data_IF_901261722802
#
_entry.id   IF_901261722802
#
_cell.length_a   1.000
_cell.length_b   1.000
_cell.length_c   1.000
_cell.angle_alpha   90.00
_cell.angle_beta   90.00
_cell.angle_gamma   90.00
#
_symmetry.space_group_name_H-M   'P 1'
#
loop_
_entity.id
_entity.type
_entity.pdbx_description
1 polymer ?
#
# COMPACT_ATOMS: atom_id res chain seq x y z
N UNK A 1 32.01 -18.42 -7.41
CA UNK A 1 31.73 -18.91 -6.32
C UNK A 1 30.68 -17.58 -5.56
N UNK A 2 29.69 -18.83 -5.87
CA UNK A 2 28.39 -18.97 -4.94
C UNK A 2 27.39 -20.47 -5.22
N UNK A 3 27.43 -20.63 -3.93
CA UNK A 3 26.15 -21.54 -3.78
C UNK A 3 26.13 -23.24 -4.49
N UNK A 4 26.00 -24.12 -3.50
CA UNK A 4 25.98 -25.49 -3.42
C UNK A 4 24.24 -25.51 -4.21
N UNK A 5 24.22 -26.83 -4.53
CA UNK A 5 22.61 -27.24 -4.71
C UNK A 5 23.04 -28.82 -4.24
N UNK A 6 22.14 -28.96 -3.13
CA UNK A 6 21.51 -30.57 -2.66
C UNK A 6 20.57 -31.04 -3.85
N UNK A 7 21.43 -32.30 -4.50
CA UNK A 7 20.59 -33.42 -4.78
C UNK A 7 19.47 -33.55 -4.42
N UNK A 8 18.08 -33.66 -5.43
CA UNK A 8 17.16 -34.02 -5.65
C UNK A 8 17.24 -36.03 -5.81
N UNK A 9 16.64 -36.88 -5.11
CA UNK A 9 16.41 -38.38 -4.93
C UNK A 9 14.95 -38.56 -6.02
N UNK A 10 14.76 -39.85 -6.96
CA UNK A 10 13.66 -40.07 -7.60
C UNK A 10 12.87 -39.92 -7.18
N UNK A 11 11.67 -39.12 -8.23
CA UNK A 11 10.26 -39.50 -7.48
C UNK A 11 9.77 -41.01 -8.03
N UNK A 12 9.48 -42.18 -7.06
CA UNK A 12 9.54 -43.64 -7.19
C UNK A 12 7.79 -43.39 -7.04
N UNK A 13 7.04 -43.77 -7.80
CA UNK A 13 5.75 -44.34 -7.93
C UNK A 13 5.22 -45.22 -7.51
N UNK A 14 4.97 -45.03 -6.67
CA UNK A 14 4.16 -46.55 -5.79
C UNK A 14 2.96 -45.81 -5.26
N UNK A 15 1.55 -46.01 -5.25
CA UNK A 15 0.46 -46.40 -5.34
C UNK A 15 0.13 -46.18 -3.80
N UNK A 16 -1.04 -45.69 -3.01
CA UNK A 16 -1.51 -45.58 -1.62
C UNK A 16 -2.55 -47.01 -1.91
N UNK A 17 -2.26 -48.18 -1.54
CA UNK A 17 -3.56 -48.34 -0.39
C UNK A 17 -2.76 -49.50 0.99
N UNK A 18 -3.05 -49.02 2.01
CA UNK A 18 -2.60 -50.10 3.00
C UNK A 18 -3.27 -50.69 3.97
N UNK A 19 -4.06 -51.67 2.48
CA UNK A 19 -5.19 -52.33 3.22
C UNK A 19 -5.15 -54.24 2.36
N UNK A 20 -3.76 -54.79 1.73
CA UNK A 20 -3.31 -55.51 1.62
C UNK A 20 -1.79 -56.39 1.97
N UNK A 21 -1.52 -56.73 2.74
CA UNK A 21 -0.53 -57.70 3.37
C UNK A 21 -0.35 -58.18 4.88
N UNK A 22 -0.66 -59.13 5.35
CA UNK A 22 -0.40 -59.74 6.66
C UNK A 22 -1.17 -60.66 6.83
N UNK A 23 -1.55 -61.65 5.75
CA UNK A 23 -2.05 -62.81 6.23
C UNK A 23 -1.55 -63.84 5.03
N UNK A 24 -0.62 -64.13 5.21
CA UNK A 24 -0.03 -65.83 5.28
C UNK A 24 1.46 -66.09 6.24
N UNK A 25 1.30 -66.86 7.02
CA UNK A 25 2.64 -68.06 7.54
C UNK A 25 2.31 -68.47 8.77
N UNK A 26 1.48 -69.21 9.62
CA UNK A 26 1.34 -69.86 10.40
C UNK A 26 0.83 -71.46 9.83
N UNK A 27 2.29 -72.26 9.97
CA UNK A 27 2.36 -73.53 10.93
C UNK A 27 0.89 -74.80 10.07
N UNK A 28 1.70 -75.75 9.83
CA UNK A 28 1.56 -77.14 9.02
C UNK A 28 0.81 -77.60 10.81
N UNK A 29 -0.38 -78.28 10.41
CA UNK A 29 -1.26 -79.06 11.44
C UNK A 29 -0.47 -80.27 11.21
N UNK A 30 0.39 -80.98 11.91
CA UNK A 30 1.18 -81.86 12.32
C UNK A 30 -0.10 -82.74 13.48
N UNK A 31 -0.74 -83.60 12.98
CA UNK A 31 -2.31 -84.73 13.59
C UNK A 31 -0.89 -85.75 14.17
N UNK A 32 -1.16 -85.64 16.02
CA UNK A 32 -0.41 -86.69 16.41
C UNK A 32 -2.05 -87.68 16.32
N UNK A 33 -1.71 -88.34 15.84
CA UNK A 33 -2.67 -89.89 16.08
C UNK A 33 -2.78 -90.25 17.58
N UNK A 34 -3.36 -90.15 18.47
CA UNK A 34 -3.09 -90.33 19.65
C UNK A 34 -4.91 -90.62 19.90
N UNK A 35 -4.86 -92.55 20.07
CA UNK A 35 -5.89 -93.28 19.81
C UNK A 35 -6.95 -92.80 21.60
N UNK A 36 -8.41 -92.94 21.00
CA UNK A 36 -9.18 -93.55 22.19
C UNK A 36 -8.74 -93.66 23.74
N UNK A 37 -9.29 -92.65 24.49
CA UNK A 37 -10.30 -93.41 25.65
C UNK A 37 -11.16 -92.16 25.98
N UNK A 38 -12.59 -93.36 25.82
CA UNK A 38 -13.79 -92.57 26.09
C UNK A 38 -13.88 -93.07 27.83
N UNK A 39 -13.60 -91.99 28.82
CA UNK A 39 -14.28 -91.42 29.48
C UNK A 39 -15.73 -91.89 29.73
N UNK A 40 -16.15 -93.06 29.93
CA UNK A 40 -17.36 -93.70 30.01
C UNK A 40 -18.19 -92.49 30.94
N UNK A 41 -19.35 -91.75 30.45
CA UNK A 41 -20.16 -91.40 31.27
C UNK A 41 -21.08 -92.24 31.84
N UNK A 42 -20.85 -92.02 33.51
CA UNK A 42 -22.35 -93.11 34.05
C UNK A 42 -22.82 -92.37 34.76
N UNK A 43 -24.01 -91.65 34.77
CA UNK A 43 -25.03 -91.20 35.91
C UNK A 43 -25.70 -89.93 34.90
N UNK A 44 -26.76 -90.49 34.83
CA UNK A 44 -28.47 -89.22 34.86
C UNK A 44 -28.24 -87.64 34.43
N UNK A 45 -28.50 -87.49 33.51
CA UNK A 45 -29.81 -85.89 32.89
C UNK A 45 -29.33 -85.19 32.99
N UNK A 46 -28.17 -84.42 31.49
CA UNK A 46 -28.21 -82.60 32.21
C UNK A 46 -27.59 -82.78 30.30
N UNK A 47 -28.25 -81.36 30.23
CA UNK A 47 -27.94 -80.95 28.81
C UNK A 47 -26.46 -81.12 28.47
N UNK A 48 -26.41 -79.84 27.72
CA UNK A 48 -25.06 -79.74 27.11
C UNK A 48 -24.02 -78.75 28.19
N UNK A 49 -23.05 -79.09 28.02
CA UNK A 49 -22.07 -78.58 29.63
C UNK A 49 -22.37 -77.76 29.90
N UNK A 50 -22.31 -76.69 28.95
CA UNK A 50 -22.30 -74.86 28.62
C UNK A 50 -23.45 -74.38 28.91
N UNK A 51 -24.78 -75.45 29.20
CA UNK A 51 -26.11 -74.64 29.90
C UNK A 51 -26.08 -74.65 31.38
N UNK A 52 -25.20 -75.63 32.09
CA UNK A 52 -25.54 -75.75 33.18
C UNK A 52 -25.26 -74.51 34.48
N UNK A 53 -26.63 -73.93 34.64
CA UNK A 53 -26.55 -72.54 35.39
C UNK A 53 -26.07 -72.60 36.58
N UNK A 54 -25.62 -73.50 37.06
CA UNK A 54 -25.08 -73.77 38.60
C UNK A 54 -24.01 -73.00 38.90
N UNK A 55 -22.73 -72.45 37.86
CA UNK A 55 -21.65 -72.11 38.39
C UNK A 55 -21.63 -70.12 37.25
N UNK A 56 -23.16 -69.83 36.76
CA UNK A 56 -23.55 -68.36 36.19
C UNK A 56 -23.93 -67.50 37.58
N UNK A 57 -24.10 -67.86 39.06
CA UNK A 57 -24.54 -67.23 39.62
C UNK A 57 -23.21 -67.02 40.67
N UNK A 58 -22.46 -67.11 40.85
CA UNK A 58 -21.21 -67.29 41.30
C UNK A 58 -20.28 -66.10 39.85
N UNK A 59 -20.42 -66.15 38.84
CA UNK A 59 -19.93 -66.05 37.64
C UNK A 59 -19.77 -64.44 37.62
N UNK A 60 -21.41 -64.29 37.61
CA UNK A 60 -22.08 -62.98 37.60
C UNK A 60 -21.73 -62.50 38.94
N UNK A 61 -22.09 -62.26 40.21
CA UNK A 61 -21.82 -61.54 41.00
C UNK A 61 -20.40 -61.03 40.96
N UNK A 62 -19.21 -62.44 40.61
CA UNK A 62 -17.82 -61.51 40.61
C UNK A 62 -17.62 -60.74 39.21
N UNK A 63 -18.55 -60.26 38.46
CA UNK A 63 -18.60 -59.78 37.06
C UNK A 63 -19.32 -58.40 37.24
N UNK A 64 -20.15 -58.52 38.27
CA UNK A 64 -20.99 -57.46 39.10
C UNK A 64 -19.49 -56.59 39.75
N UNK A 65 -18.75 -57.39 40.65
CA UNK A 65 -17.98 -56.55 41.41
C UNK A 65 -16.67 -55.84 40.78
N UNK A 66 -16.40 -56.82 39.60
CA UNK A 66 -15.25 -56.28 38.56
C UNK A 66 -15.79 -55.10 37.98
N UNK A 67 -17.14 -55.34 37.37
CA UNK A 67 -17.68 -54.45 36.50
C UNK A 67 -18.16 -53.16 38.06
N UNK A 68 -18.71 -53.02 38.97
CA UNK A 68 -18.40 -52.01 39.46
C UNK A 68 -17.31 -51.03 39.67
N UNK A 69 -16.20 -52.18 40.06
CA UNK A 69 -14.52 -51.38 40.92
C UNK A 69 -14.16 -50.40 39.11
N UNK A 70 -14.89 -51.35 37.99
CA UNK A 70 -14.60 -50.98 36.54
C UNK A 70 -15.39 -49.19 36.54
N UNK A 71 -16.17 -49.32 36.92
CA UNK A 71 -17.35 -48.21 36.47
C UNK A 71 -17.03 -47.15 37.41
N UNK A 72 -16.28 -47.49 38.72
CA UNK A 72 -16.26 -46.53 39.68
C UNK A 72 -14.93 -45.55 38.84
N UNK A 73 -13.72 -46.67 38.38
CA UNK A 73 -12.75 -46.16 37.85
C UNK A 73 -13.49 -45.26 36.49
N UNK A 74 -14.07 -45.60 35.93
CA UNK A 74 -14.81 -44.74 34.53
C UNK A 74 -15.16 -43.06 34.94
N UNK A 75 -16.37 -43.44 36.00
CA UNK A 75 -17.41 -42.27 36.55
C UNK A 75 -15.59 -41.13 37.32
N UNK A 76 -15.18 -41.79 37.81
CA UNK A 76 -13.91 -41.03 38.76
C UNK A 76 -13.10 -40.50 38.06
N UNK A 77 -12.44 -41.13 36.94
CA UNK A 77 -11.27 -40.93 36.20
C UNK A 77 -11.52 -40.64 34.77
N UNK A 78 -12.15 -41.44 34.25
CA UNK A 78 -11.83 -41.13 32.57
C UNK A 78 -12.60 -39.81 32.27
N UNK A 79 -14.32 -40.11 32.96
CA UNK A 79 -15.17 -38.61 32.30
C UNK A 79 -14.57 -37.87 33.01
N UNK A 80 -13.93 -37.09 34.12
CA UNK A 80 -13.13 -35.87 33.91
C UNK A 80 -11.73 -35.64 33.42
N UNK A 81 -11.50 -36.32 32.98
CA UNK A 81 -10.18 -36.58 32.15
C UNK A 81 -10.72 -35.75 30.85
N UNK A 82 -11.55 -36.55 30.15
CA UNK A 82 -12.31 -35.95 28.99
C UNK A 82 -12.86 -34.82 29.10
N UNK A 83 -13.66 -34.45 29.86
CA UNK A 83 -14.21 -32.89 30.19
C UNK A 83 -12.85 -31.79 29.92
N UNK A 84 -12.41 -32.53 30.68
CA UNK A 84 -10.75 -31.34 30.95
C UNK A 84 -10.14 -30.64 29.37
N UNK A 85 -10.30 -32.13 28.79
CA UNK A 85 -9.58 -32.07 27.39
C UNK A 85 -10.53 -31.09 26.64
N UNK A 86 -11.31 -31.52 26.68
CA UNK A 86 -12.91 -30.83 25.46
C UNK A 86 -13.00 -29.26 25.76
N UNK A 87 -12.85 -28.72 27.25
CA UNK A 87 -13.05 -27.94 28.19
C UNK A 87 -12.00 -27.09 27.77
N UNK A 88 -10.43 -27.54 27.51
CA UNK A 88 -9.26 -26.60 27.52
C UNK A 88 -9.28 -26.17 25.93
N UNK A 89 -9.81 -27.54 24.86
CA UNK A 89 -9.96 -27.02 23.32
C UNK A 89 -10.70 -26.05 23.04
N UNK A 90 -11.72 -25.72 23.36
CA UNK A 90 -13.06 -24.97 23.76
C UNK A 90 -12.92 -23.42 24.25
N UNK A 91 -11.88 -23.83 25.35
CA UNK A 91 -10.84 -22.66 25.78
C UNK A 91 -9.93 -21.91 24.83
N UNK A 92 -9.40 -22.74 24.55
CA UNK A 92 -8.50 -22.12 23.90
C UNK A 92 -8.82 -21.82 22.10
N UNK A 93 -9.88 -22.07 21.74
CA UNK A 93 -10.41 -22.06 20.40
C UNK A 93 -11.06 -20.33 20.50
N UNK A 94 -11.66 -20.71 21.56
CA UNK A 94 -12.12 -19.09 21.99
C UNK A 94 -11.44 -17.81 22.28
N UNK A 95 -10.69 -18.39 23.17
CA UNK A 95 -9.60 -17.18 23.30
C UNK A 95 -8.82 -16.70 21.87
N UNK A 96 -8.12 -17.73 20.84
CA UNK A 96 -7.63 -17.61 19.71
C UNK A 96 -8.80 -16.48 18.71
N UNK A 97 -10.11 -17.01 18.46
CA UNK A 97 -11.09 -16.20 17.98
C UNK A 97 -11.00 -14.70 18.64
N UNK A 98 -11.35 -14.84 19.88
CA UNK A 98 -11.04 -13.36 20.69
C UNK A 98 -10.23 -12.30 19.94
N UNK A 99 -8.83 -13.12 20.22
CA UNK A 99 -7.36 -12.79 19.73
C UNK A 99 -7.68 -12.23 18.40
N UNK A 100 -8.17 -13.08 17.18
CA UNK A 100 -7.78 -12.62 16.02
C UNK A 100 -9.06 -11.57 15.87
N UNK A 101 -10.41 -11.58 16.50
CA UNK A 101 -11.12 -10.56 15.52
C UNK A 101 -10.62 -9.00 16.95
N UNK A 102 -9.95 -8.94 18.06
CA UNK A 102 -9.23 -8.02 18.26
C UNK A 102 -8.15 -7.64 17.39
N UNK A 103 -6.87 -8.52 17.07
CA UNK A 103 -5.78 -7.66 16.01
C UNK A 103 -7.11 -7.53 14.95
N UNK A 104 -8.09 -8.05 14.13
CA UNK A 104 -8.74 -7.77 13.22
C UNK A 104 -8.76 -6.13 13.11
N UNK A 105 -10.01 -6.04 14.17
CA UNK A 105 -10.13 -4.52 14.99
C UNK A 105 -9.32 -3.80 14.74
N UNK A 106 -8.29 -4.15 15.21
CA UNK A 106 -7.00 -2.96 15.75
C UNK A 106 -6.48 -2.71 14.15
N UNK A 107 -6.51 -3.72 13.56
CA UNK A 107 -5.99 -3.44 11.80
C UNK A 107 -6.78 -2.53 11.23
N UNK A 108 -8.39 -3.12 11.09
CA UNK A 108 -9.51 -2.18 10.49
C UNK A 108 -9.30 -0.71 11.08
N UNK A 109 -8.85 -0.06 12.29
CA UNK A 109 -8.79 1.05 13.12
C UNK A 109 -7.95 1.19 12.35
N UNK A 110 -6.43 1.09 12.16
CA UNK A 110 -5.10 1.32 11.82
C UNK A 110 -5.06 1.63 10.21
N UNK A 111 -6.22 0.98 9.51
CA UNK A 111 -5.75 1.28 8.34
C UNK A 111 -7.29 2.32 7.46
N UNK A 112 -8.40 2.69 8.92
CA UNK A 112 -9.07 3.63 8.19
C UNK A 112 -8.48 5.04 8.83
N UNK A 113 -7.56 4.54 9.93
CA UNK A 113 -6.71 6.47 10.41
C UNK A 113 -5.65 6.08 9.50
N UNK A 114 -4.93 5.69 8.63
CA UNK A 114 -3.61 5.80 7.65
C UNK A 114 -4.70 5.74 6.60
N UNK A 115 -5.88 5.45 6.56
CA UNK A 115 -6.80 6.07 4.46
C UNK A 115 -7.41 7.58 5.29
N UNK A 116 -7.41 8.12 6.60
CA UNK A 116 -7.64 9.60 6.73
C UNK A 116 -6.83 10.54 6.66
N UNK A 117 -5.59 10.12 7.15
CA UNK A 117 -4.37 10.62 7.19
C UNK A 117 -3.98 11.02 5.72
N UNK A 118 -3.80 10.09 4.62
CA UNK A 118 -3.19 10.06 3.64
C UNK A 118 -4.19 11.20 2.55
N UNK A 119 -5.61 11.03 3.23
CA UNK A 119 -6.70 11.76 2.28
C UNK A 119 -6.52 13.52 2.85
N UNK A 120 -6.37 13.52 4.47
CA UNK A 120 -6.12 14.69 4.66
C UNK A 120 -4.69 15.49 4.18
N UNK A 121 -3.66 14.63 3.95
CA UNK A 121 -2.06 14.54 3.50
C UNK A 121 -2.20 15.46 2.11
N UNK A 122 -3.24 14.70 1.05
CA UNK A 122 -3.56 14.65 -0.57
C UNK A 122 -4.66 16.39 -0.24
N UNK A 123 -4.91 16.23 0.28
CA UNK A 123 -6.45 17.84 0.58
C UNK A 123 -4.88 18.63 0.73
N UNK A 124 -4.39 18.34 2.05
CA UNK A 124 -3.01 19.48 2.18
C UNK A 124 -2.15 19.56 1.24
N UNK A 125 -1.65 18.94 0.62
CA UNK A 125 -0.77 19.32 -0.61
C UNK A 125 -1.39 20.02 -1.61
N UNK A 126 -2.58 19.60 -2.05
CA UNK A 126 -3.48 20.50 -3.26
C UNK A 126 -3.59 21.85 -2.95
N UNK A 127 -3.91 22.11 -1.04
CA UNK A 127 -3.62 23.33 -1.19
C UNK A 127 -2.85 24.52 -0.74
N UNK A 128 -1.57 23.52 -0.73
CA UNK A 128 -0.12 24.33 -0.55
C UNK A 128 0.23 24.45 -2.06
N UNK A 129 -0.25 23.57 -3.17
CA UNK A 129 -0.21 23.71 -4.50
C UNK A 129 -0.98 24.96 -5.03
N UNK A 130 -2.54 24.96 -5.07
CA UNK A 130 -2.87 25.89 -4.63
C UNK A 130 -2.52 27.52 -4.53
N UNK A 131 -1.88 27.80 -3.20
CA UNK A 131 -2.09 29.07 -2.41
C UNK A 131 -0.27 29.14 -3.52
N UNK A 132 0.22 28.32 -3.57
CA UNK A 132 1.89 28.67 -3.97
C UNK A 132 1.54 29.09 -5.72
N UNK A 133 0.90 28.35 -6.28
CA UNK A 133 -0.04 28.87 -7.86
C UNK A 133 -0.23 30.67 -7.58
N UNK A 134 -1.06 30.62 -6.59
CA UNK A 134 -2.22 32.00 -6.70
C UNK A 134 -1.12 33.00 -6.10
N UNK A 135 0.11 32.81 -5.00
CA UNK A 135 1.38 33.84 -4.92
C UNK A 135 1.84 33.79 -5.64
N UNK A 136 2.14 32.97 -6.65
CA UNK A 136 3.08 32.87 -7.49
C UNK A 136 2.44 33.93 -9.15
N UNK A 137 1.17 33.71 -8.86
CA UNK A 137 0.90 34.41 -9.94
C UNK A 137 0.13 36.23 -9.57
N UNK A 138 0.01 36.40 -8.50
CA UNK A 138 0.40 37.63 -7.81
C UNK A 138 1.80 38.13 -7.77
N UNK A 139 2.72 37.53 -7.50
CA UNK A 139 3.94 38.24 -7.78
C UNK A 139 4.40 38.33 -8.98
N UNK A 140 3.97 37.37 -9.99
CA UNK A 140 3.99 37.63 -11.21
C UNK A 140 3.60 39.04 -12.02
N UNK A 141 2.05 39.04 -11.24
CA UNK A 141 1.66 40.51 -12.14
C UNK A 141 2.22 41.61 -11.34
N UNK A 142 2.55 41.57 -10.13
CA UNK A 142 3.27 42.94 -9.62
C UNK A 142 4.54 43.49 -10.10
N UNK A 143 5.66 42.33 -10.32
CA UNK A 143 6.73 42.26 -11.03
C UNK A 143 6.83 42.71 -12.93
N UNK A 144 5.77 41.85 -13.28
CA UNK A 144 4.41 42.80 -14.18
C UNK A 144 4.57 44.34 -14.59
N UNK A 145 3.69 44.96 -13.79
CA UNK A 145 3.22 45.60 -13.41
C UNK A 145 4.25 46.80 -13.11
N UNK A 146 5.14 46.72 -11.94
CA UNK A 146 6.64 47.16 -12.11
C UNK A 146 7.21 47.66 -13.34
N UNK A 147 7.44 46.83 -14.17
CA UNK A 147 8.63 46.73 -15.27
C UNK A 147 7.77 47.38 -16.61
N UNK A 148 6.20 47.26 -16.46
CA UNK A 148 5.92 48.23 -17.43
C UNK A 148 5.76 49.69 -17.14
N UNK A 149 5.69 49.81 -15.60
CA UNK A 149 5.76 51.33 -15.39
C UNK A 149 6.92 51.90 -15.67
N UNK A 150 8.51 50.77 -15.31
CA UNK A 150 9.20 51.54 -15.98
C UNK A 150 9.50 51.67 -17.39
N UNK A 151 9.01 51.04 -17.85
CA UNK A 151 9.41 51.05 -19.41
C UNK A 151 8.49 52.21 -19.86
N UNK A 152 7.91 52.31 -19.34
CA UNK A 152 6.80 53.65 -19.66
C UNK A 152 7.35 54.68 -19.33
N UNK A 153 8.44 54.80 -18.59
CA UNK A 153 8.95 55.91 -17.81
C UNK A 153 10.00 55.97 -19.04
N UNK A 154 10.85 55.03 -19.31
CA UNK A 154 11.92 54.89 -19.55
C UNK A 154 11.52 55.82 -21.73
N UNK A 155 10.46 55.42 -21.98
CA UNK A 155 9.92 55.66 -23.51
C UNK A 155 9.28 57.24 -23.13
N UNK A 156 8.86 57.61 -21.86
CA UNK A 156 8.64 59.26 -22.10
C UNK A 156 9.76 59.72 -22.05
N UNK A 157 10.84 59.55 -21.13
CA UNK A 157 12.10 60.30 -21.20
C UNK A 157 12.76 60.11 -23.05
N UNK A 158 12.65 58.89 -23.39
CA UNK A 158 13.20 58.94 -24.95
C UNK A 158 13.03 59.86 -25.96
N UNK A 159 11.39 60.10 -25.67
CA UNK A 159 10.77 60.73 -26.61
C UNK A 159 10.79 61.99 -26.40
N UNK A 160 11.14 62.38 -24.69
CA UNK A 160 11.46 64.07 -24.34
C UNK A 160 13.20 64.05 -24.73
N UNK A 161 14.08 63.28 -24.97
CA UNK A 161 15.31 63.43 -25.41
C UNK A 161 15.26 63.72 -26.84
N UNK A 162 14.35 62.33 -27.84
CA UNK A 162 13.94 62.79 -28.98
C UNK A 162 13.31 64.04 -29.76
N UNK A 163 12.31 64.86 -29.05
CA UNK A 163 11.61 65.92 -29.09
C UNK A 163 12.84 66.92 -29.08
N UNK A 164 13.63 66.84 -27.81
CA UNK A 164 14.54 68.05 -28.15
C UNK A 164 15.41 68.44 -28.71
N UNK A 165 16.01 66.62 -29.68
CA UNK A 165 17.47 66.92 -30.32
C UNK A 165 16.50 66.64 -31.76
N UNK A 166 15.09 66.76 -32.13
CA UNK A 166 14.36 67.67 -33.19
C UNK A 166 14.48 68.92 -33.15
N UNK A 167 13.68 69.38 -32.23
CA UNK A 167 13.96 70.87 -32.24
C UNK A 167 15.22 71.59 -32.06
N UNK A 168 16.21 71.18 -32.04
CA UNK A 168 17.81 71.68 -31.56
C UNK A 168 18.11 71.42 -33.09
N UNK A 169 17.87 70.50 -33.49
CA UNK A 169 18.31 69.85 -35.27
C UNK A 169 17.43 70.82 -35.99
N UNK A 170 15.84 71.27 -35.84
CA UNK A 170 15.39 72.15 -37.03
C UNK A 170 16.11 73.72 -36.25
N UNK A 171 16.55 74.20 -35.23
CA UNK A 171 17.15 75.31 -35.15
C UNK A 171 18.69 75.46 -35.76
N UNK A 172 19.16 74.66 -35.83
CA UNK A 172 20.10 74.32 -36.79
C UNK A 172 20.09 74.30 -38.38
N UNK A 173 18.72 74.40 -38.67
CA UNK A 173 18.54 73.95 -40.08
C UNK A 173 18.03 75.44 -40.33
N UNK A 174 17.19 76.04 -39.42
CA UNK A 174 17.22 77.46 -39.71
C UNK A 174 17.89 78.47 -39.75
N UNK A 175 18.98 78.62 -38.84
CA UNK A 175 20.59 79.44 -38.72
C UNK A 175 21.10 79.11 -39.93
N UNK A 176 21.50 77.72 -40.83
CA UNK A 176 21.99 77.50 -41.68
C UNK A 176 21.31 78.20 -43.27
N UNK A 177 19.99 77.86 -43.51
CA UNK A 177 19.12 78.64 -44.09
C UNK A 177 19.57 79.78 -44.24
N UNK A 178 19.06 80.66 -43.25
CA UNK A 178 19.06 82.10 -42.61
C UNK A 178 20.85 82.59 -43.84
N UNK A 179 21.89 81.93 -43.20
CA UNK A 179 23.37 82.49 -43.61
C UNK A 179 22.94 81.88 -44.97
N UNK A 180 22.93 80.25 -45.32
CA UNK A 180 22.55 80.49 -46.95
C UNK A 180 21.87 81.37 -47.65
N UNK A 181 21.03 82.03 -47.20
CA UNK A 181 20.12 82.66 -47.54
C UNK A 181 20.87 84.22 -47.89
N UNK A 182 21.16 84.70 -47.09
CA UNK A 182 22.21 85.74 -46.80
C UNK A 182 23.35 85.86 -47.82
N UNK A 183 24.28 84.75 -47.78
CA UNK A 183 25.17 84.60 -48.91
C UNK A 183 24.83 84.81 -50.36
N UNK A 184 23.61 84.00 -50.63
CA UNK A 184 22.70 83.97 -52.20
C UNK A 184 22.49 86.04 -52.38
N UNK A 185 22.00 86.43 -51.43
CA UNK A 185 21.67 87.90 -52.08
C UNK A 185 22.74 88.51 -51.95
N UNK A 186 23.89 88.53 -51.10
CA UNK A 186 25.18 88.98 -51.21
C UNK A 186 25.82 88.74 -52.81
N UNK A 187 25.71 87.44 -53.18
CA UNK A 187 26.13 87.16 -54.71
C UNK A 187 25.51 88.01 -55.51
N UNK A 188 23.77 88.12 -55.46
CA UNK A 188 23.31 88.75 -56.21
C UNK A 188 23.26 90.32 -56.55
N UNK A 189 23.00 91.08 -55.26
CA UNK A 189 23.05 92.06 -55.48
C UNK A 189 24.64 92.81 -55.22
N UNK A 190 25.50 92.46 -54.78
CA UNK A 190 26.90 92.89 -54.58
C UNK A 190 27.21 93.36 -53.48
N UNK A 191 26.21 93.37 -52.70
CA UNK A 191 26.57 94.24 -51.28
C UNK A 191 26.28 93.54 -49.93
N UNK A 192 27.13 93.47 -49.40
CA UNK A 192 26.75 92.80 -47.86
C UNK A 192 25.60 93.03 -47.35
N UNK A 193 24.42 92.31 -46.98
CA UNK A 193 23.62 92.46 -46.37
C UNK A 193 23.58 92.79 -44.75
N UNK A 194 22.81 93.41 -44.35
CA UNK A 194 22.95 94.20 -42.88
C UNK A 194 22.77 93.79 -41.92
N UNK A 195 23.18 93.32 -40.47
CA UNK A 195 22.05 92.63 -39.67
C UNK A 195 20.70 93.19 -39.38
N UNK A 196 20.32 94.15 -39.47
CA UNK A 196 18.82 94.95 -39.54
C UNK A 196 18.25 94.89 -40.57
N UNK A 197 18.56 93.99 -41.64
CA UNK A 197 18.01 93.66 -43.23
C UNK A 197 17.64 92.06 -42.80
N UNK A 198 18.41 91.07 -42.33
CA UNK A 198 18.90 89.96 -42.12
C UNK A 198 17.46 89.63 -41.22
N UNK A 199 17.11 90.51 -39.93
CA UNK A 199 16.20 90.11 -39.06
C UNK A 199 15.10 90.38 -39.23
N UNK A 200 15.12 91.05 -40.78
CA UNK A 200 13.93 91.61 -41.00
C UNK A 200 12.82 90.48 -41.98
N UNK A 201 13.85 89.87 -42.83
CA UNK A 201 13.63 88.81 -43.15
C UNK A 201 13.32 87.10 -42.57
N UNK A 202 13.72 87.00 -41.23
CA UNK A 202 13.39 85.95 -40.55
C UNK A 202 12.14 86.38 -39.70
N UNK A 203 11.52 87.77 -39.17
CA UNK A 203 10.40 88.33 -38.42
C UNK A 203 9.37 88.15 -39.36
N UNK A 204 9.72 87.91 -40.92
CA UNK A 204 8.22 87.82 -41.52
C UNK A 204 7.45 86.37 -41.49
N UNK A 205 8.31 85.58 -40.97
CA UNK A 205 7.88 83.63 -40.90
C UNK A 205 7.15 82.87 -39.96
N UNK A 206 7.72 84.03 -39.37
CA UNK A 206 6.98 83.41 -37.34
C UNK A 206 5.89 83.95 -37.72
#
# INVERSE_FOLDING_TARGET
MATESPSAPPVGAHDGNPAAEAAEAVHGHEVPAGASEVAAHGGEGGGLPQFEVEYWGGQIIWLLILFAILYFLFAKVFTPRYRKVVEARAETIAGALEEARRVQAEADNQAAAVKAEVEQARSSARKVVADANAKAAAELARSQAAEDARLNAELDQAEQRIRKMRDGAMTNVEAIAADTAKTIVEKLTGKAVTPAEAGALSATRS
#
